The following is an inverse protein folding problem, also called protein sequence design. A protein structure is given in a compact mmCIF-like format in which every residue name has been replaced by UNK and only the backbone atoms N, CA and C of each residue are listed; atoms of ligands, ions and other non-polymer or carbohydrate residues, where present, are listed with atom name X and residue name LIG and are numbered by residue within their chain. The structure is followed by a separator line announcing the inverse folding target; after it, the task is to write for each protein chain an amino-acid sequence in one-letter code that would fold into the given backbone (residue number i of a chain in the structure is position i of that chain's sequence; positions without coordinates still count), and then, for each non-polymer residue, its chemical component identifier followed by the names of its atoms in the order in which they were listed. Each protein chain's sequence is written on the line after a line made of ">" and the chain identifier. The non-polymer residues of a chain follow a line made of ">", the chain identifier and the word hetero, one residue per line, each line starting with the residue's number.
data_IF_985251735956
#
_entry.id   IF_985251735956
#
_cell.length_a   1.000
_cell.length_b   1.000
_cell.length_c   1.000
_cell.angle_alpha   90.00
_cell.angle_beta   90.00
_cell.angle_gamma   90.00
#
_symmetry.space_group_name_H-M   'P 1'
#
loop_
_entity.id
_entity.type
_entity.pdbx_description
1 polymer ?
#
# COMPACT_ATOMS: atom_id res chain seq x y z
N UNK A 1 13.48 8.24 -4.83
CA UNK A 1 14.76 8.03 -5.43
C UNK A 1 14.95 7.04 -6.27
N UNK A 2 14.15 7.03 -7.67
CA UNK A 2 14.52 6.18 -8.27
C UNK A 2 15.86 6.13 -9.08
N UNK A 3 16.64 6.74 -9.12
CA UNK A 3 17.89 6.49 -9.54
C UNK A 3 19.13 6.99 -8.55
N UNK A 4 18.66 6.79 -7.45
CA UNK A 4 19.44 5.83 -6.31
C UNK A 4 20.37 7.08 -5.90
N UNK A 5 19.99 8.66 -6.06
CA UNK A 5 21.05 9.25 -6.35
C UNK A 5 20.75 10.39 -4.72
N UNK A 6 19.94 9.37 -3.63
CA UNK A 6 19.85 10.36 -2.74
C UNK A 6 18.64 11.49 -1.89
N UNK A 7 18.00 12.00 -3.59
CA UNK A 7 17.33 12.84 -3.39
C UNK A 7 16.17 12.67 -3.68
N UNK A 8 14.59 13.49 -3.36
CA UNK A 8 13.56 13.36 -3.94
C UNK A 8 13.08 13.98 -4.86
N UNK A 9 13.69 13.87 -6.02
CA UNK A 9 13.90 15.22 -7.07
C UNK A 9 12.46 14.22 -8.70
N UNK A 10 12.43 12.88 -7.94
CA UNK A 10 11.01 12.15 -9.24
C UNK A 10 10.15 12.02 -8.64
N UNK A 11 8.99 11.67 -9.86
CA UNK A 11 7.64 11.50 -9.66
C UNK A 11 7.41 10.42 -10.63
N UNK A 12 6.80 9.27 -10.13
CA UNK A 12 6.62 8.12 -10.40
C UNK A 12 4.58 8.19 -10.43
N UNK A 13 4.29 8.86 -11.93
CA UNK A 13 2.46 8.59 -12.10
C UNK A 13 2.62 6.96 -12.09
N UNK A 14 1.10 6.76 -11.62
CA UNK A 14 0.20 5.36 -11.73
C UNK A 14 -0.34 5.93 -13.37
N UNK A 15 -0.45 4.76 -14.33
CA UNK A 15 -1.21 4.96 -15.17
C UNK A 15 -2.08 3.69 -15.35
N UNK A 16 -3.60 3.96 -15.09
CA UNK A 16 -4.46 2.77 -15.44
C UNK A 16 -4.72 2.46 -16.84
N UNK A 17 -4.58 2.74 -17.60
CA UNK A 17 -4.84 2.57 -19.20
C UNK A 17 -3.32 1.72 -19.19
N UNK A 18 -3.73 0.99 -20.65
CA UNK A 18 -2.50 -0.54 -21.06
C UNK A 18 -1.88 0.35 -22.24
N UNK A 19 -2.56 1.37 -22.76
CA UNK A 19 -2.41 2.20 -24.43
C UNK A 19 -1.45 3.26 -23.37
N UNK A 20 -1.24 3.52 -22.57
CA UNK A 20 -0.30 4.83 -21.83
C UNK A 20 0.98 3.99 -21.23
N UNK A 21 2.47 5.06 -21.86
CA UNK A 21 3.58 4.12 -21.27
C UNK A 21 3.89 4.71 -19.73
N UNK A 22 4.36 3.05 -19.37
CA UNK A 22 4.57 3.39 -17.73
C UNK A 22 5.72 4.49 -17.86
N UNK A 23 6.07 5.44 -17.19
CA UNK A 23 7.55 6.40 -17.41
C UNK A 23 7.63 7.15 -15.98
N UNK A 24 8.43 7.62 -15.35
CA UNK A 24 8.83 8.20 -14.33
C UNK A 24 9.55 9.54 -14.98
N UNK A 25 9.61 10.75 -14.01
CA UNK A 25 9.73 11.98 -14.35
C UNK A 25 11.00 12.31 -13.57
N UNK A 26 12.10 13.44 -13.96
CA UNK A 26 13.37 13.83 -13.28
C UNK A 26 12.89 14.70 -13.31
N UNK A 27 13.30 15.90 -11.75
CA UNK A 27 13.39 17.07 -11.92
C UNK A 27 14.94 17.59 -12.17
N UNK A 28 14.89 18.17 -13.32
CA UNK A 28 16.57 18.61 -13.46
C UNK A 28 16.85 20.19 -14.26
N UNK A 29 17.12 20.94 -13.74
CA UNK A 29 17.70 22.42 -14.14
C UNK A 29 16.07 22.87 -14.01
N UNK A 30 15.00 22.61 -12.89
CA UNK A 30 13.34 23.39 -13.18
C UNK A 30 12.88 22.57 -13.94
N UNK A 31 13.26 21.36 -14.69
CA UNK A 31 12.35 21.02 -15.62
C UNK A 31 12.20 19.37 -15.36
N UNK A 32 11.17 19.24 -15.58
CA UNK A 32 10.67 17.82 -15.96
C UNK A 32 11.02 16.78 -16.91
N UNK A 33 12.00 15.63 -16.79
CA UNK A 33 12.57 15.27 -17.76
C UNK A 33 12.16 13.69 -17.91
N UNK A 34 11.49 13.78 -19.11
CA UNK A 34 10.38 11.95 -19.25
C UNK A 34 11.32 11.08 -19.18
N UNK A 35 11.43 9.28 -18.81
CA UNK A 35 12.04 8.61 -18.63
C UNK A 35 11.23 7.31 -19.13
N UNK A 36 11.08 7.03 -19.96
CA UNK A 36 10.02 5.69 -20.24
C UNK A 36 10.72 4.57 -19.91
N UNK A 37 9.91 3.57 -18.94
CA UNK A 37 10.02 2.01 -18.49
C UNK A 37 9.39 1.56 -19.22
N UNK A 38 8.23 1.34 -19.97
CA UNK A 38 7.55 0.40 -20.92
C UNK A 38 6.52 1.83 -21.64
N UNK A 39 6.29 1.06 -22.63
CA UNK A 39 5.32 1.30 -23.80
C UNK A 39 3.70 1.31 -23.47
N UNK A 40 3.88 0.48 -22.28
CA UNK A 40 2.38 0.15 -21.90
C UNK A 40 2.21 0.07 -20.21
N UNK A 41 1.52 0.54 -19.93
CA UNK A 41 0.89 0.36 -18.27
C UNK A 41 0.62 -0.91 -17.47
N UNK A 42 0.70 -1.03 -16.64
CA UNK A 42 0.39 -2.52 -15.76
C UNK A 42 -0.40 -2.57 -14.76
N UNK A 43 -1.85 -1.62 -14.73
CA UNK A 43 -2.85 -1.90 -13.82
C UNK A 43 -2.76 -0.55 -13.23
N UNK A 44 -4.04 -0.40 -12.01
CA UNK A 44 -4.14 0.37 -11.29
C UNK A 44 -3.00 0.18 -10.06
N UNK A 45 -2.57 0.93 -9.30
CA UNK A 45 -1.46 0.68 -7.95
C UNK A 45 0.11 1.19 -8.31
N UNK A 46 0.82 1.55 -8.25
CA UNK A 46 2.08 1.64 -8.18
C UNK A 46 2.86 1.66 -6.90
N UNK A 47 4.21 1.58 -7.48
CA UNK A 47 5.30 1.21 -5.66
C UNK A 47 6.92 1.44 -6.58
N UNK A 48 7.69 1.93 -5.65
CA UNK A 48 8.73 1.78 -5.98
C UNK A 48 9.72 1.11 -4.85
N UNK A 49 11.19 0.50 -5.43
CA UNK A 49 11.82 0.08 -4.26
C UNK A 49 12.70 -1.09 -4.85
N UNK A 50 13.75 -1.47 -4.13
CA UNK A 50 14.88 -2.49 -4.57
C UNK A 50 14.01 -3.52 -3.97
N UNK A 51 13.46 -4.57 -5.09
CA UNK A 51 12.70 -5.55 -4.94
C UNK A 51 13.26 -7.16 -5.20
N UNK A 52 14.57 -6.88 -5.68
CA UNK A 52 15.46 -8.64 -5.74
C UNK A 52 16.57 -8.24 -5.18
N UNK A 53 17.05 -7.16 -4.71
CA UNK A 53 18.31 -6.43 -3.83
C UNK A 53 19.25 -6.61 -4.24
N UNK A 54 19.44 -5.93 -5.77
CA UNK A 54 20.46 -5.65 -6.57
C UNK A 54 21.01 -4.26 -6.07
N UNK A 55 20.46 -3.60 -5.24
CA UNK A 55 20.93 -2.67 -5.29
C UNK A 55 20.08 -0.97 -5.85
N UNK A 56 18.94 -1.44 -7.02
CA UNK A 56 18.46 -0.79 -7.71
C UNK A 56 17.22 -0.38 -7.60
N UNK A 57 16.30 0.62 -7.37
CA UNK A 57 14.92 1.12 -6.91
C UNK A 57 14.36 0.59 -8.45
N UNK A 58 13.50 -0.72 -7.98
CA UNK A 58 12.32 -1.07 -9.29
C UNK A 58 11.10 -0.23 -9.35
N UNK A 59 10.58 -0.91 -10.17
CA UNK A 59 9.12 -0.32 -10.36
C UNK A 59 8.18 -1.59 -10.17
N UNK A 60 7.29 -1.40 -9.15
CA UNK A 60 6.25 -2.56 -9.04
C UNK A 60 4.77 -2.15 -8.96
N UNK A 61 4.10 -2.96 -9.82
CA UNK A 61 2.68 -2.44 -10.65
C UNK A 61 1.96 -4.14 -10.72
N UNK A 62 0.56 -3.85 -10.40
CA UNK A 62 -0.19 -5.05 -9.95
C UNK A 62 0.10 -5.90 -10.76
N UNK A 63 0.50 -6.34 -12.06
CA UNK A 63 0.66 -7.34 -13.06
C UNK A 63 1.93 -7.93 -13.01
N UNK A 64 3.09 -7.19 -12.53
CA UNK A 64 4.76 -7.82 -12.44
C UNK A 64 5.22 -6.43 -11.81
N UNK A 65 6.31 -6.62 -11.52
CA UNK A 65 7.27 -5.50 -11.52
C UNK A 65 8.57 -5.39 -12.72
N UNK A 66 8.96 -4.00 -12.78
CA UNK A 66 10.01 -3.64 -13.61
C UNK A 66 10.97 -3.28 -13.32
N UNK A 67 12.20 -4.08 -13.48
CA UNK A 67 13.59 -4.22 -12.91
C UNK A 67 14.47 -3.21 -13.92
N UNK A 68 15.08 -2.14 -12.74
CA UNK A 68 15.66 -1.32 -13.19
C UNK A 68 16.97 -1.78 -14.07
N UNK A 69 17.24 -0.80 -15.40
CA UNK A 69 18.55 -1.45 -15.89
C UNK A 69 19.12 -0.98 -15.09
N UNK A 70 20.84 -1.55 -15.28
CA UNK A 70 22.16 -1.41 -14.52
C UNK A 70 22.52 0.10 -14.86
N UNK A 71 22.37 0.94 -15.85
CA UNK A 71 22.86 2.35 -16.16
C UNK A 71 21.50 2.82 -16.03
N UNK A 72 20.59 3.43 -15.26
CA UNK A 72 19.06 3.75 -15.55
C UNK A 72 19.58 5.31 -16.18
N UNK A 73 20.31 5.78 -16.84
CA UNK A 73 20.29 7.21 -17.52
C UNK A 73 20.61 6.48 -18.88
N UNK A 74 21.11 5.05 -19.26
CA UNK A 74 20.88 4.61 -20.59
C UNK A 74 19.40 4.39 -21.27
N UNK A 75 19.77 3.78 -22.57
CA UNK A 75 18.68 3.65 -23.30
C UNK A 75 18.43 2.35 -23.47
N UNK A 76 18.93 1.35 -21.98
CA UNK A 76 18.37 -0.11 -21.78
C UNK A 76 16.92 -0.50 -21.47
N UNK A 77 16.46 -1.26 -21.91
CA UNK A 77 14.67 -1.55 -21.53
C UNK A 77 14.88 -1.93 -20.20
N UNK A 78 13.60 -1.67 -19.45
CA UNK A 78 13.41 -1.94 -18.09
C UNK A 78 12.62 -3.64 -18.31
N UNK A 79 13.23 -4.23 -17.57
CA UNK A 79 13.23 -6.10 -17.92
C UNK A 79 11.90 -6.26 -17.13
N UNK A 80 10.64 -6.35 -17.90
CA UNK A 80 9.27 -6.77 -16.74
C UNK A 80 8.99 -8.22 -16.36
N UNK A 81 9.24 -8.42 -15.50
CA UNK A 81 8.75 -9.61 -14.66
C UNK A 81 7.07 -10.09 -14.28
N UNK A 82 6.35 -11.01 -14.89
CA UNK A 82 5.28 -11.01 -14.26
C UNK A 82 4.73 -11.56 -13.50
N UNK A 83 3.49 -11.40 -13.47
CA UNK A 83 3.18 -12.24 -11.72
C UNK A 83 1.22 -11.55 -11.46
N UNK A 84 0.69 -12.60 -10.80
CA UNK A 84 -0.05 -12.52 -10.78
C UNK A 84 -0.51 -11.97 -8.89
N UNK A 85 -0.02 -11.39 -8.13
CA UNK A 85 -0.13 -11.40 -6.94
C UNK A 85 -1.66 -9.94 -6.58
N UNK A 86 -2.08 -8.86 -7.73
CA UNK A 86 -3.14 -7.99 -8.02
C UNK A 86 -4.28 -8.75 -8.28
N UNK A 87 -4.02 -10.22 -9.35
CA UNK A 87 -4.90 -10.94 -9.66
C UNK A 87 -5.64 -11.52 -8.68
N UNK A 88 -5.21 -11.82 -7.32
CA UNK A 88 -6.17 -12.57 -6.55
C UNK A 88 -6.86 -11.86 -5.04
N UNK A 89 -8.15 -12.69 -5.20
CA UNK A 89 -9.60 -11.48 -4.96
C UNK A 89 -9.33 -11.87 -3.68
N UNK A 90 -9.59 -11.02 -2.56
CA UNK A 90 -9.55 -10.87 -0.77
C UNK A 90 -11.31 -10.90 -0.78
N UNK A 91 -11.50 -12.25 -0.21
CA UNK A 91 -12.98 -12.07 -0.30
C UNK A 91 -13.58 -11.34 1.09
N UNK A 92 -14.82 -11.16 1.27
CA UNK A 92 -15.62 -10.41 2.43
C UNK A 92 -14.99 -11.11 3.30
N UNK A 93 -15.03 -10.73 4.98
CA UNK A 93 -15.00 -11.72 5.91
C UNK A 93 -16.50 -12.51 5.78
N UNK A 94 -15.84 -13.75 6.22
CA UNK A 94 -17.25 -14.63 6.68
C UNK A 94 -17.53 -15.50 4.96
N UNK A 95 -17.56 -14.95 4.16
CA UNK A 95 -17.53 -15.65 2.77
C UNK A 95 -17.35 -16.93 2.16
N UNK A 96 -17.63 -17.89 2.52
CA UNK A 96 -17.34 -18.93 2.01
C UNK A 96 -16.74 -19.39 0.47
N UNK A 97 -15.72 -19.73 0.37
CA UNK A 97 -14.74 -20.07 -0.41
C UNK A 97 -15.50 -21.06 -0.90
N UNK A 98 -16.14 -20.87 -2.20
CA UNK A 98 -16.78 -21.93 -2.91
C UNK A 98 -15.97 -21.77 -4.62
N UNK A 99 -16.15 -22.49 -5.44
CA UNK A 99 -15.13 -22.78 -6.59
C UNK A 99 -16.26 -21.52 -7.95
N UNK A 100 -17.57 -21.20 -7.47
CA UNK A 100 -18.40 -20.20 -7.85
C UNK A 100 -18.03 -18.25 -8.09
N UNK A 101 -17.50 -17.97 -6.77
CA UNK A 101 -17.23 -16.77 -6.60
C UNK A 101 -16.25 -15.96 -7.70
N UNK A 102 -17.11 -15.38 -8.26
CA UNK A 102 -16.20 -14.55 -9.61
C UNK A 102 -15.78 -13.10 -8.94
N UNK A 103 -14.64 -12.88 -9.29
CA UNK A 103 -14.29 -11.54 -8.30
C UNK A 103 -14.74 -10.55 -9.03
N UNK A 104 -15.21 -9.84 -7.51
CA UNK A 104 -16.48 -8.77 -7.54
C UNK A 104 -16.20 -7.81 -8.38
N UNK A 105 -14.91 -7.33 -9.35
CA UNK A 105 -14.61 -6.48 -10.17
C UNK A 105 -14.22 -6.85 -11.71
N UNK A 106 -15.11 -8.01 -11.95
CA UNK A 106 -15.10 -8.44 -13.37
C UNK A 106 -13.51 -8.85 -14.07
N UNK A 107 -12.65 -8.89 -13.14
CA UNK A 107 -10.98 -9.00 -13.33
C UNK A 107 -10.20 -7.44 -14.13
N UNK A 108 -10.53 -6.66 -12.89
CA UNK A 108 -9.99 -5.43 -13.21
C UNK A 108 -9.06 -5.55 -11.62
N UNK A 109 -8.12 -5.52 -12.34
CA UNK A 109 -6.78 -5.34 -11.01
C UNK A 109 -6.54 -4.04 -10.89
N UNK A 110 -7.02 -3.91 -9.48
CA UNK A 110 -6.59 -2.35 -8.71
C UNK A 110 -6.31 -2.45 -7.41
N UNK A 111 -5.15 -2.47 -7.08
CA UNK A 111 -4.37 -1.94 -5.81
C UNK A 111 -4.06 -0.35 -5.31
N UNK A 112 -3.68 -0.06 -4.73
CA UNK A 112 -3.34 0.73 -3.62
C UNK A 112 -1.92 1.17 -4.19
N UNK A 113 -1.63 2.06 -3.90
CA UNK A 113 0.22 1.98 -3.25
C UNK A 113 0.47 0.97 -3.30
N UNK A 114 1.69 0.33 -3.99
CA UNK A 114 2.47 -0.57 -3.40
C UNK A 114 4.07 -0.09 -2.41
N UNK A 115 4.06 -1.30 -1.26
CA UNK A 115 5.23 -0.41 -0.54
C UNK A 115 5.79 -1.67 -0.24
N UNK A 116 7.12 -1.68 -0.31
CA UNK A 116 7.96 -2.71 0.14
C UNK A 116 8.76 -2.71 1.11
N UNK A 117 8.36 -3.38 1.97
CA UNK A 117 8.78 -3.96 3.47
C UNK A 117 9.15 -5.37 3.63
N UNK A 118 9.91 -5.85 4.42
CA UNK A 118 10.35 -7.18 5.34
C UNK A 118 9.54 -7.39 6.07
N UNK A 119 8.60 -7.81 6.22
CA UNK A 119 7.51 -8.39 7.41
C UNK A 119 7.53 -9.73 8.40
N UNK A 120 8.35 -10.70 7.82
CA UNK A 120 8.57 -11.78 8.31
C UNK A 120 9.93 -11.70 9.21
N UNK A 121 10.68 -10.88 8.58
CA UNK A 121 12.07 -10.41 8.98
C UNK A 121 13.07 -11.58 8.47
N UNK A 122 12.95 -11.85 6.95
CA UNK A 122 13.59 -12.85 6.40
C UNK A 122 14.60 -12.22 5.67
N UNK A 123 14.81 -11.16 5.26
CA UNK A 123 15.63 -10.43 3.94
C UNK A 123 15.23 -10.11 3.38
N UNK A 124 14.10 -10.57 2.65
CA UNK A 124 13.29 -10.24 1.59
C UNK A 124 12.25 -9.50 1.07
N UNK A 125 12.06 -8.33 0.49
CA UNK A 125 11.46 -7.26 0.31
C UNK A 125 9.69 -8.10 0.02
N UNK A 126 9.14 -7.65 0.87
CA UNK A 126 7.90 -7.97 0.87
C UNK A 126 6.62 -7.20 0.09
N UNK A 127 5.46 -7.10 -0.47
CA UNK A 127 4.88 -6.24 -0.74
C UNK A 127 3.09 -6.45 0.10
N UNK A 128 2.75 -5.16 0.25
CA UNK A 128 1.92 -4.43 0.88
C UNK A 128 0.62 -3.51 -0.23
N UNK A 129 -0.13 -4.08 0.19
CA UNK A 129 -1.08 -2.99 -0.95
C UNK A 129 -2.64 -3.30 -0.92
N UNK A 130 -3.38 -2.70 -0.28
CA UNK A 130 -4.72 -2.45 -0.14
C UNK A 130 -5.79 -2.84 -2.02
N UNK A 131 -7.08 -3.35 -1.24
CA UNK A 131 -7.66 -3.94 -3.45
C UNK A 131 -8.19 -2.63 -3.30
N UNK A 132 -8.37 -1.53 -3.84
CA UNK A 132 -8.52 -0.29 -4.10
C UNK A 132 -10.15 -0.46 -4.70
N UNK A 133 -11.12 -1.19 -5.52
CA UNK A 133 -12.11 -1.48 -6.01
C UNK A 133 -12.44 -3.02 -5.19
N UNK A 134 -12.32 -3.91 -4.30
CA UNK A 134 -12.65 -4.58 -3.28
C UNK A 134 -12.58 -5.05 -2.24
N UNK A 135 -12.47 -5.94 -1.49
CA UNK A 135 -12.65 -5.93 -0.11
C UNK A 135 -11.08 -5.90 0.40
N UNK A 136 -10.80 -5.65 1.51
CA UNK A 136 -9.79 -5.28 1.81
C UNK A 136 -8.29 -5.33 1.54
N UNK A 137 -7.42 -5.33 2.51
CA UNK A 137 -5.78 -5.31 1.90
C UNK A 137 -5.10 -6.50 2.93
N UNK A 138 -3.98 -6.43 1.55
CA UNK A 138 -2.98 -8.25 2.01
C UNK A 138 -1.70 -7.47 2.26
N UNK A 139 -0.51 -8.40 2.37
CA UNK A 139 0.78 -8.92 1.78
C UNK A 139 1.06 -10.10 1.34
N UNK A 140 2.36 -9.54 0.44
CA UNK A 140 2.95 -10.74 -0.25
C UNK A 140 4.18 -10.99 0.04
N UNK A 141 4.45 -12.27 0.60
CA UNK A 141 5.88 -12.73 1.02
C UNK A 141 6.47 -13.20 -0.32
N UNK A 142 7.51 -12.05 -0.67
CA UNK A 142 8.37 -13.12 -1.41
C UNK A 142 9.37 -14.84 -0.31
N UNK A 143 8.38 -15.16 -1.10
CA UNK A 143 9.04 -16.55 -1.07
C UNK A 143 10.85 -16.82 -1.43
N UNK A 144 11.99 -17.58 -0.94
CA UNK A 144 13.42 -17.51 -1.56
C UNK A 144 13.55 -18.19 -3.35
N UNK A 145 12.47 -18.85 -3.40
CA UNK A 145 12.48 -18.82 -5.06
C UNK A 145 12.07 -18.12 -6.13
N UNK A 146 11.36 -16.79 -5.15
CA UNK A 146 11.05 -15.42 -5.91
C UNK A 146 9.42 -15.95 -6.48
N UNK A 147 8.36 -17.13 -5.60
CA UNK A 147 7.55 -16.91 -5.87
C UNK A 147 6.45 -16.23 -4.57
N UNK A 148 5.47 -16.49 -5.01
CA UNK A 148 4.40 -14.90 -4.04
C UNK A 148 3.45 -15.93 -3.17
N UNK A 149 3.76 -15.67 -1.92
CA UNK A 149 2.17 -16.34 -1.00
C UNK A 149 1.41 -14.99 -0.40
N UNK A 150 0.24 -15.30 -0.90
CA UNK A 150 -0.42 -14.23 -0.09
C UNK A 150 -0.87 -14.37 0.62
N UNK A 151 -1.09 -13.00 2.12
CA UNK A 151 -1.47 -12.75 3.39
C UNK A 151 -2.52 -12.12 3.69
N UNK A 152 -3.65 -12.07 3.69
CA UNK A 152 -5.01 -11.18 4.36
C UNK A 152 -4.47 -10.76 5.57
N UNK A 153 -4.70 -9.21 5.44
CA UNK A 153 -4.37 -8.54 7.07
C UNK A 153 -5.63 -8.27 7.37
N UNK A 154 -6.61 -7.54 6.81
CA UNK A 154 -8.27 -7.68 7.09
C UNK A 154 -8.74 -7.52 5.50
N UNK A 155 -9.75 -8.46 5.63
CA UNK A 155 -11.27 -8.63 4.58
C UNK A 155 -12.64 -8.02 5.06
N UNK A 156 -12.19 -7.23 6.25
CA UNK A 156 -13.84 -7.00 6.73
C UNK A 156 -14.54 -5.97 6.56
N UNK A 157 -13.50 -4.56 5.35
CA UNK A 157 -13.85 -3.49 5.09
C UNK A 157 -13.73 -3.70 3.27
N UNK A 158 -14.10 -2.83 2.52
CA UNK A 158 -13.71 -2.81 1.27
C UNK A 158 -13.22 -1.07 0.78
N UNK A 159 -12.93 -1.35 -0.67
CA UNK A 159 -12.13 0.44 -0.97
C UNK A 159 -10.96 0.43 -0.49
N UNK A 160 -10.06 -0.35 -0.09
CA UNK A 160 -8.64 0.15 0.02
C UNK A 160 -7.76 1.03 -0.72
N UNK A 161 -7.86 1.86 -0.77
CA UNK A 161 -7.39 3.03 -2.08
C UNK A 161 -6.19 3.43 -1.76
N UNK A 162 -5.59 3.30 -0.16
CA UNK A 162 -4.53 3.58 0.36
C UNK A 162 -4.59 2.87 1.51
N UNK A 163 -2.54 2.34 1.60
CA UNK A 163 -2.10 1.69 3.12
C UNK A 163 -0.98 3.41 3.31
N UNK A 164 -0.95 3.28 4.56
CA UNK A 164 0.10 4.36 5.33
C UNK A 164 1.04 3.85 5.77
N UNK A 165 2.35 3.13 5.34
CA UNK A 165 3.48 3.01 6.40
C UNK A 165 3.70 3.59 6.84
N UNK A 166 3.71 3.55 8.92
CA UNK A 166 3.37 4.63 9.80
C UNK A 166 4.12 3.65 11.26
N UNK A 167 5.17 4.20 11.93
CA UNK A 167 5.63 4.10 13.12
C UNK A 167 4.60 4.88 14.19
N UNK A 168 3.27 4.70 14.83
CA UNK A 168 2.36 5.03 15.08
C UNK A 168 2.80 5.47 16.86
N UNK A 169 3.14 4.48 17.20
CA UNK A 169 3.35 3.85 19.03
C UNK A 169 4.91 4.20 19.00
N UNK A 170 5.90 5.11 17.90
CA UNK A 170 6.87 5.15 18.18
C UNK A 170 8.05 4.18 18.64
N UNK A 171 8.16 2.45 18.36
CA UNK A 171 8.69 1.20 18.74
C UNK A 171 9.68 1.13 17.80
N UNK A 172 10.09 1.94 16.73
CA UNK A 172 11.33 1.74 15.40
C UNK A 172 10.24 0.56 14.42
N UNK A 173 9.32 -0.04 14.67
CA UNK A 173 8.52 -0.95 13.46
C UNK A 173 7.54 -0.13 12.83
N UNK A 174 7.51 -0.38 11.39
CA UNK A 174 6.71 0.45 10.61
C UNK A 174 5.73 -0.70 10.31
N UNK A 175 4.47 -0.17 11.26
CA UNK A 175 2.96 -0.25 10.82
C UNK A 175 2.05 0.05 9.59
N UNK A 176 0.83 -0.38 9.88
CA UNK A 176 0.17 0.54 8.69
C UNK A 176 -1.14 1.56 9.33
N UNK A 177 -1.27 2.88 8.84
CA UNK A 177 -2.73 2.87 8.88
C UNK A 177 -3.45 2.50 7.12
N UNK A 178 -4.74 1.68 7.62
CA UNK A 178 -5.56 1.67 6.48
C UNK A 178 -6.75 1.92 6.85
N UNK A 179 -7.56 2.52 5.71
CA UNK A 179 -8.93 2.12 5.77
C UNK A 179 -10.17 2.25 4.88
N UNK A 180 -11.86 2.36 5.03
CA UNK A 180 -12.12 2.41 3.73
C UNK A 180 -12.31 3.91 2.97
N UNK A 181 -12.03 4.12 1.82
CA UNK A 181 -12.80 5.18 1.29
C UNK A 181 -13.90 5.57 1.19
N UNK A 182 -14.24 6.57 1.29
CA UNK A 182 -16.33 6.58 1.45
C UNK A 182 -16.45 6.80 -0.13
N UNK A 183 -17.17 5.80 -0.64
CA UNK A 183 -18.13 6.38 -1.72
C UNK A 183 -16.96 6.16 -3.19
N UNK A 184 -15.86 5.67 -2.87
CA UNK A 184 -15.03 5.44 -4.21
C UNK A 184 -14.77 6.02 -5.38
N UNK A 185 -16.21 4.91 -6.03
CA UNK A 185 -16.59 4.85 -7.54
C UNK A 185 -18.35 5.17 -7.29
N UNK A 186 -18.31 6.25 -6.72
CA UNK A 186 -19.83 6.81 -6.22
C UNK A 186 -20.82 5.32 -6.54
N UNK A 187 -20.62 4.98 -5.86
CA UNK A 187 -21.41 3.36 -5.60
C UNK A 187 -21.53 2.19 -6.83
N UNK A 188 -20.37 2.08 -7.11
CA UNK A 188 -20.23 0.69 -8.31
C UNK A 188 -19.00 -0.17 -7.46
N UNK A 189 -18.65 -0.23 -6.49
CA UNK A 189 -17.69 -0.59 -6.10
C UNK A 189 -18.23 -1.51 -4.82
N UNK A 190 -18.18 -2.95 -4.45
CA UNK A 190 -17.77 -3.70 -3.43
C UNK A 190 -18.26 -3.41 -2.12
N UNK A 191 -19.23 -3.87 -1.39
CA UNK A 191 -19.46 -2.96 0.15
C UNK A 191 -19.61 -1.62 0.29
N UNK A 192 -19.66 -0.47 -0.96
CA UNK A 192 -19.88 1.00 -0.98
C UNK A 192 -20.21 1.66 0.53
N UNK A 193 -21.42 0.89 0.82
CA UNK A 193 -22.75 1.31 1.76
C UNK A 193 -22.65 1.02 3.15
N UNK A 194 -21.47 -0.19 3.34
CA UNK A 194 -21.05 -0.76 4.57
C UNK A 194 -20.59 0.16 4.85
N UNK A 195 -20.05 0.20 6.62
CA UNK A 195 -19.47 1.63 7.67
C UNK A 195 -18.36 1.68 7.02
N UNK A 196 -18.29 3.19 7.23
CA UNK A 196 -16.76 3.82 7.08
C UNK A 196 -16.33 3.45 8.16
N UNK A 197 -14.57 2.92 7.86
CA UNK A 197 -13.65 3.19 8.95
C UNK A 197 -12.42 3.15 8.81
N UNK A 198 -11.12 3.67 9.78
CA UNK A 198 -10.14 3.76 9.31
C UNK A 198 -9.44 3.28 10.46
N UNK A 199 -8.37 2.80 10.58
CA UNK A 199 -7.76 1.38 11.53
C UNK A 199 -5.94 1.91 11.48
N UNK A 200 -5.52 1.65 12.81
CA UNK A 200 -4.17 1.40 12.55
C UNK A 200 -3.88 -0.44 12.86
N UNK A 201 -3.15 -0.83 11.95
CA UNK A 201 -2.53 -2.10 11.97
C UNK A 201 -1.04 -2.42 12.12
N UNK A 202 -0.65 -2.85 13.74
CA UNK A 202 0.22 -3.44 14.57
C UNK A 202 0.23 -4.49 14.05
N UNK A 203 2.21 -4.07 13.81
CA UNK A 203 1.91 -6.21 13.30
C UNK A 203 3.17 -6.82 14.50
N UNK A 204 3.47 -8.11 15.32
CA UNK A 204 4.49 -8.53 15.91
C UNK A 204 4.70 -10.03 14.65
N UNK A 205 5.73 -10.04 15.00
CA UNK A 205 6.66 -11.51 14.82
C UNK A 205 6.06 -12.70 15.69
N UNK A 206 5.69 -14.19 15.16
CA UNK A 206 5.25 -14.66 16.37
C UNK A 206 6.67 -15.66 16.94
N UNK A 207 6.53 -15.81 18.16
CA UNK A 207 7.83 -16.61 18.68
C UNK A 207 7.56 -17.69 17.65
N UNK A 208 9.00 -18.61 17.94
CA UNK A 208 9.14 -19.99 17.06
C UNK A 208 8.22 -21.24 17.49
N UNK A 209 7.24 -21.10 18.94
CA UNK A 209 6.45 -21.97 19.41
C UNK A 209 5.24 -21.79 18.79
N UNK A 210 4.96 -20.53 18.26
CA UNK A 210 3.59 -19.67 16.93
C UNK A 210 3.64 -19.73 15.74
N UNK A 211 4.48 -19.82 15.41
CA UNK A 211 4.94 -19.92 14.08
C UNK A 211 4.02 -20.82 13.13
N UNK A 212 3.60 -19.84 12.37
CA UNK A 212 2.19 -20.56 11.69
C UNK A 212 2.66 -20.06 10.36
N UNK A 213 3.00 -21.17 9.16
CA UNK A 213 3.47 -20.82 7.59
C UNK A 213 2.52 -20.05 7.14
N UNK A 214 1.05 -20.48 7.22
CA UNK A 214 -0.32 -19.88 6.42
C UNK A 214 -0.44 -18.24 6.96
N UNK A 215 0.24 -17.55 7.79
CA UNK A 215 0.07 -16.19 8.25
C UNK A 215 1.25 -15.51 7.96
N UNK A 216 2.61 -16.15 7.25
CA UNK A 216 4.14 -15.51 7.61
C UNK A 216 4.70 -15.43 8.52
N UNK A 217 4.01 -16.44 9.48
CA UNK A 217 4.77 -16.07 11.10
C UNK A 217 4.35 -15.03 11.82
N UNK A 218 3.49 -13.78 11.41
CA UNK A 218 3.02 -12.67 11.86
C UNK A 218 1.43 -12.94 12.54
N UNK A 219 1.46 -12.13 13.27
CA UNK A 219 0.40 -11.66 14.15
C UNK A 219 0.08 -10.36 13.92
N UNK A 220 -1.35 -9.68 13.49
CA UNK A 220 -1.84 -8.81 13.15
C UNK A 220 -2.73 -8.20 14.34
N UNK A 221 -2.71 -6.93 14.80
CA UNK A 221 -3.31 -6.26 15.97
C UNK A 221 -4.19 -5.06 15.22
N UNK A 222 -5.54 -5.12 15.21
CA UNK A 222 -6.20 -3.90 14.57
C UNK A 222 -6.52 -3.39 15.88
N UNK A 223 -6.63 -1.98 15.42
CA UNK A 223 -6.84 -0.96 16.15
C UNK A 223 -7.63 0.20 15.72
N UNK A 224 -9.03 0.77 16.18
CA UNK A 224 -10.17 1.30 15.61
C UNK A 224 -9.61 2.74 15.78
N UNK A 225 -9.33 3.52 14.63
CA UNK A 225 -9.32 5.27 15.04
C UNK A 225 -10.86 5.78 14.80
N UNK A 226 -11.82 5.10 13.85
CA UNK A 226 -12.76 5.32 13.65
C UNK A 226 -13.51 4.27 12.70
N UNK A 227 -14.83 3.89 13.21
CA UNK A 227 -16.27 3.30 12.51
C UNK A 227 -17.53 3.04 12.70
N UNK A 228 -18.31 3.47 11.73
CA UNK A 228 -19.53 3.86 11.91
C UNK A 228 -19.69 5.28 11.77
N UNK A 229 -18.82 6.32 11.89
CA UNK A 229 -18.58 7.33 12.14
C UNK A 229 -18.24 7.44 11.02
N UNK A 230 -17.59 9.29 10.15
CA UNK A 230 -17.99 9.43 8.80
C UNK A 230 -16.14 9.38 8.46
N UNK A 231 -15.05 9.40 9.51
CA UNK A 231 -13.93 9.43 8.98
C UNK A 231 -13.56 7.54 8.25
N UNK A 232 -12.72 8.18 6.96
CA UNK A 232 -12.57 7.12 6.46
C UNK A 232 -11.34 7.07 5.99
N UNK A 233 -10.36 6.12 5.22
CA UNK A 233 -8.83 6.64 4.60
C UNK A 233 -9.21 7.04 2.99
N UNK A 234 -8.53 8.02 2.76
CA UNK A 234 -8.84 8.59 1.58
C UNK A 234 -7.96 8.28 0.47
N UNK A 235 -7.32 9.22 -0.05
CA UNK A 235 -6.65 8.74 -1.16
C UNK A 235 -4.91 9.00 -0.49
N UNK A 236 -4.99 9.99 0.29
CA UNK A 236 -3.92 10.52 1.17
C UNK A 236 -4.50 11.27 2.53
N UNK A 237 -4.31 10.33 3.44
CA UNK A 237 -4.27 10.47 4.31
C UNK A 237 -2.51 10.61 5.45
N UNK A 238 -2.63 11.70 6.50
CA UNK A 238 -1.35 11.94 6.86
C UNK A 238 -0.86 11.43 8.37
N UNK A 239 0.21 10.79 8.75
CA UNK A 239 0.41 10.79 10.29
C UNK A 239 1.66 11.38 10.29
N UNK A 240 1.46 13.09 11.41
CA UNK A 240 2.15 13.87 11.68
C UNK A 240 1.62 14.34 12.91
N UNK A 241 2.80 14.79 14.16
CA UNK A 241 2.60 15.65 14.86
C UNK A 241 2.40 16.95 14.78
N UNK A 242 0.98 16.96 14.82
CA UNK A 242 1.11 18.31 14.86
C UNK A 242 0.44 19.48 15.36
N UNK A 243 0.61 19.04 16.68
CA UNK A 243 0.40 20.14 17.70
C UNK A 243 1.81 20.10 18.44
N UNK A 244 2.61 19.55 18.52
CA UNK A 244 4.08 18.87 18.71
C UNK A 244 4.40 18.37 20.20
N UNK A 245 3.78 17.93 20.56
CA UNK A 245 3.86 17.10 22.01
C UNK A 245 4.22 15.58 21.57
N UNK A 246 4.92 15.55 20.51
CA UNK A 246 5.64 14.10 20.37
C UNK A 246 4.70 13.23 20.11
N UNK A 247 3.61 12.90 19.96
CA UNK A 247 3.04 11.81 18.92
C UNK A 247 3.00 11.93 18.15
N UNK A 248 2.15 11.29 16.84
CA UNK A 248 1.88 11.00 15.60
C UNK A 248 0.15 11.39 15.45
N UNK A 249 -0.49 12.29 15.15
CA UNK A 249 -1.79 12.30 15.14
C UNK A 249 -2.30 12.42 13.66
N UNK A 250 -3.57 11.52 13.09
CA UNK A 250 -3.72 11.47 11.81
C UNK A 250 -4.94 12.17 11.55
N UNK A 251 -4.52 12.95 9.80
CA UNK A 251 -5.50 13.34 8.75
C UNK A 251 -5.86 12.89 8.24
N UNK A 252 -6.99 13.08 7.53
CA UNK A 252 -7.70 11.95 7.05
C UNK A 252 -8.34 13.39 5.88
N UNK A 253 -8.10 13.26 4.43
CA UNK A 253 -8.93 13.85 3.65
C UNK A 253 -9.49 12.87 2.78
N UNK A 254 -10.89 13.41 2.63
CA UNK A 254 -11.58 12.05 1.87
C UNK A 254 -13.71 13.01 1.38
N UNK A 255 -13.93 12.35 0.56
CA UNK A 255 -15.34 12.56 0.32
C UNK A 255 -16.33 12.80 1.33
N UNK A 256 -16.11 11.78 2.24
CA UNK A 256 -16.83 12.17 3.17
C UNK A 256 -16.91 13.69 4.67
N UNK A 257 -15.26 14.69 4.19
CA UNK A 257 -14.93 15.24 5.17
C UNK A 257 -13.27 15.85 5.14
N UNK A 258 -12.81 16.28 5.78
CA UNK A 258 -11.61 16.17 6.24
C UNK A 258 -11.80 16.45 8.35
N UNK A 259 -10.75 15.27 8.14
CA UNK A 259 -10.88 15.09 9.70
C UNK A 259 -8.99 14.86 10.39
N UNK A 260 -9.71 15.03 11.63
CA UNK A 260 -8.31 15.00 12.34
C UNK A 260 -8.74 14.15 13.57
N UNK A 261 -7.79 12.94 13.73
CA UNK A 261 -7.66 12.12 15.30
C UNK A 261 -6.48 12.08 15.90
N UNK A 262 -6.46 12.88 17.08
CA UNK A 262 -6.04 13.32 17.85
C UNK A 262 -5.27 12.29 19.14
N UNK A 263 -4.00 11.91 18.53
CA UNK A 263 -3.23 11.27 19.78
C UNK A 263 -2.91 11.51 20.94
N UNK A 264 -3.42 10.69 21.56
CA UNK A 264 -3.48 11.22 23.58
C UNK A 264 -2.50 10.28 24.28
N UNK A 265 -1.30 9.71 23.67
CA UNK A 265 -0.76 9.17 24.42
C UNK A 265 0.33 9.67 25.27
N UNK A 266 0.46 10.94 24.49
CA UNK A 266 1.24 12.06 24.76
C UNK A 266 0.45 13.26 25.32
N UNK A 267 1.15 14.06 25.58
CA UNK A 267 0.26 15.90 26.16
C UNK A 267 1.47 16.69 26.41
N UNK A 268 1.16 17.81 25.70
CA UNK A 268 2.26 18.82 25.90
C UNK A 268 1.07 19.35 27.59
N UNK A 269 2.21 19.81 28.20
CA UNK A 269 1.71 19.91 29.62
C UNK A 269 1.39 21.50 29.63
N UNK A 270 1.25 21.99 28.52
CA UNK A 270 0.86 23.26 27.91
C UNK A 270 -0.89 23.61 27.48
N UNK A 271 -1.59 24.56 28.33
CA UNK A 271 -2.54 24.76 27.88
C UNK A 271 -2.64 25.77 26.62
N UNK A 272 -3.35 24.86 25.43
CA UNK A 272 -3.20 26.27 24.41
C UNK A 272 -3.46 27.53 24.90
N UNK A 273 -2.59 28.32 23.81
CA UNK A 273 -2.70 30.20 24.01
C UNK A 273 -4.34 30.56 23.65
#
# INVERSE_FOLDING_TARGET
>A
DLNNDGKAEELLPEFDRENVPAAWFELKDHKWVKHTVSHQSYGHGIGAGDLNGDGRTDILTPRGWLEAPADINSSAEWTFHANDWGAKPILPAGTRQDASVVPVNNGRISMSQLHLIDINGDGRKDIVAGMAHDYGFAWYEQNADRSWTQHIIDASWSQAHEVVPVDLNGDGQIDFLAGKRYFAHNGSDPGERDPVGIYWYEWRKLPGTQLNPRNGGVEWIRHIVDYGGRMGAGVQTVAVDIDGDGDLDIISAGKSGLFLAENLTKSSKQPLP
#
